data_IF_692885409795
#
_entry.id   IF_692885409795
#
_cell.length_a   1.000
_cell.length_b   1.000
_cell.length_c   1.000
_cell.angle_alpha   90.00
_cell.angle_beta   90.00
_cell.angle_gamma   90.00
#
_symmetry.space_group_name_H-M   'P 1'
#
loop_
_entity.id
_entity.type
_entity.pdbx_description
1 polymer ?
#
# COMPACT_ATOMS: atom_id res chain seq x y z
N UNK A 1 -28.50 -14.79 60.28
CA UNK A 1 -27.58 -15.95 60.52
C UNK A 1 -28.39 -16.80 60.10
N UNK A 2 -26.28 -17.53 59.34
CA UNK A 2 -26.75 -19.01 58.57
C UNK A 2 -26.45 -19.13 57.03
N UNK A 3 -26.12 -19.39 55.80
CA UNK A 3 -26.13 -20.11 54.87
C UNK A 3 -26.42 -21.43 55.10
N UNK A 4 -27.21 -22.29 53.98
CA UNK A 4 -26.13 -23.24 53.17
C UNK A 4 -26.08 -23.17 52.06
N UNK A 5 -25.66 -23.41 50.99
CA UNK A 5 -24.29 -24.78 50.79
C UNK A 5 -24.55 -24.85 49.52
N UNK A 6 -22.85 -24.93 49.50
CA UNK A 6 -22.19 -25.27 47.59
C UNK A 6 -22.71 -26.76 47.06
N UNK A 7 -23.78 -26.31 45.73
CA UNK A 7 -23.94 -27.50 44.88
C UNK A 7 -22.49 -27.27 43.98
N UNK A 8 -21.49 -28.85 43.58
CA UNK A 8 -21.87 -28.95 41.77
C UNK A 8 -21.45 -30.46 41.61
N UNK A 9 -22.20 -30.95 41.25
CA UNK A 9 -22.61 -32.11 40.79
C UNK A 9 -21.59 -32.68 39.47
N UNK A 10 -20.70 -33.52 39.79
CA UNK A 10 -19.64 -33.88 39.05
C UNK A 10 -19.79 -35.69 38.47
N UNK A 11 -21.08 -36.17 38.15
CA UNK A 11 -20.99 -37.64 37.67
C UNK A 11 -20.68 -37.82 36.48
N UNK A 12 -20.12 -38.92 35.52
CA UNK A 12 -20.10 -38.94 34.38
C UNK A 12 -19.53 -38.53 32.97
N UNK A 13 -17.86 -39.04 32.13
CA UNK A 13 -17.68 -40.52 32.18
C UNK A 13 -16.70 -40.34 31.49
N UNK A 14 -15.61 -41.47 32.04
CA UNK A 14 -14.30 -42.02 31.15
C UNK A 14 -13.70 -41.40 31.27
N UNK A 15 -12.48 -41.70 31.42
CA UNK A 15 -10.88 -42.37 30.85
C UNK A 15 -9.55 -41.24 30.56
N UNK A 16 -9.08 -41.76 31.88
CA UNK A 16 -7.43 -41.58 31.48
C UNK A 16 -6.71 -42.74 31.01
N UNK A 17 -5.00 -42.22 31.06
CA UNK A 17 -4.27 -41.34 30.24
C UNK A 17 -3.82 -41.60 29.21
N UNK A 18 -2.91 -40.51 28.32
CA UNK A 18 -1.80 -41.46 28.38
C UNK A 18 -0.98 -39.71 27.80
N UNK A 19 0.14 -39.76 28.35
CA UNK A 19 1.48 -38.82 27.91
C UNK A 19 1.15 -37.26 27.48
N UNK A 20 1.51 -36.24 28.42
CA UNK A 20 2.20 -35.23 28.30
C UNK A 20 3.28 -35.00 27.66
N UNK A 21 3.11 -34.67 26.36
CA UNK A 21 4.48 -34.08 25.47
C UNK A 21 3.93 -32.67 25.39
N UNK A 22 4.62 -31.82 25.70
CA UNK A 22 4.80 -30.00 25.28
C UNK A 22 5.44 -30.24 24.05
N UNK A 23 5.41 -29.19 23.65
CA UNK A 23 5.49 -28.74 22.19
C UNK A 23 4.02 -28.67 21.25
N UNK A 24 3.03 -27.51 21.07
CA UNK A 24 3.51 -26.55 20.38
C UNK A 24 2.72 -25.44 20.81
N UNK A 25 3.65 -24.43 21.04
CA UNK A 25 3.72 -22.55 20.69
C UNK A 25 3.58 -22.29 19.54
N UNK A 26 2.32 -22.81 18.39
CA UNK A 26 2.20 -22.37 17.46
C UNK A 26 0.48 -21.96 17.20
N UNK A 27 0.86 -20.73 17.05
CA UNK A 27 -0.79 -20.03 16.65
C UNK A 27 -0.97 -18.70 16.81
N UNK A 28 -0.41 -17.67 17.41
CA UNK A 28 -0.69 -16.39 17.45
C UNK A 28 -0.81 -16.05 15.90
N UNK A 29 -2.07 -15.77 15.34
CA UNK A 29 -2.51 -15.31 13.61
C UNK A 29 -2.04 -13.79 14.15
N UNK A 30 -0.93 -13.70 13.55
CA UNK A 30 -0.33 -12.67 12.78
C UNK A 30 -1.23 -12.16 11.90
N UNK A 31 -1.92 -11.12 12.44
CA UNK A 31 -3.36 -10.95 11.89
C UNK A 31 -2.80 -9.71 10.80
N UNK A 32 -2.21 -10.15 9.83
CA UNK A 32 -1.58 -9.11 8.57
C UNK A 32 -2.89 -8.44 8.16
N UNK A 33 -2.82 -6.56 8.44
CA UNK A 33 -3.67 -5.90 7.73
C UNK A 33 -3.51 -5.44 6.24
N UNK A 34 -4.29 -5.58 5.76
CA UNK A 34 -4.08 -5.10 4.59
C UNK A 34 -4.79 -3.96 4.37
N UNK A 35 -4.49 -2.73 4.10
CA UNK A 35 -5.33 -1.69 4.05
C UNK A 35 -5.05 -1.08 2.06
N UNK A 36 -6.03 -0.56 1.62
CA UNK A 36 -6.38 -0.20 0.38
C UNK A 36 -5.99 1.87 1.19
N UNK A 37 -5.38 2.04 0.09
CA UNK A 37 -5.35 3.38 -0.09
C UNK A 37 -5.35 4.09 -1.39
N UNK A 38 -6.24 5.67 -1.36
CA UNK A 38 -6.11 5.39 -2.55
C UNK A 38 -6.00 7.01 -2.51
N UNK A 39 -4.93 7.32 -1.85
CA UNK A 39 -4.36 8.91 -1.61
C UNK A 39 -3.25 8.97 -2.72
N UNK A 40 -3.64 10.01 -3.29
CA UNK A 40 -3.18 10.93 -4.71
C UNK A 40 -1.99 11.76 -4.00
N UNK A 41 -1.20 11.88 -3.92
CA UNK A 41 -0.45 13.09 -3.57
C UNK A 41 -0.09 13.61 -4.48
N UNK A 42 -1.37 14.69 -4.11
CA UNK A 42 -1.77 15.86 -5.06
C UNK A 42 -0.89 16.87 -5.00
N UNK A 43 0.04 17.31 -6.05
CA UNK A 43 0.77 18.37 -6.35
C UNK A 43 0.89 19.27 -6.60
N UNK A 44 0.49 20.42 -5.45
CA UNK A 44 -0.25 21.72 -5.11
C UNK A 44 0.45 22.54 -5.83
N UNK A 45 0.41 23.49 -6.73
CA UNK A 45 1.65 24.53 -7.33
C UNK A 45 2.31 25.24 -6.27
N UNK A 46 3.42 24.83 -6.04
CA UNK A 46 3.66 25.76 -4.39
C UNK A 46 5.83 25.35 -4.81
N UNK A 47 6.65 25.05 -5.74
CA UNK A 47 7.94 25.11 -5.82
C UNK A 47 8.64 24.38 -4.94
N UNK A 48 9.03 23.30 -4.39
CA UNK A 48 10.48 22.73 -4.17
C UNK A 48 10.37 21.33 -5.38
N UNK A 49 11.37 20.90 -6.15
CA UNK A 49 11.86 19.70 -6.54
C UNK A 49 11.54 18.37 -6.83
N UNK A 50 12.22 17.47 -7.58
CA UNK A 50 12.05 15.89 -7.78
C UNK A 50 11.69 15.26 -6.74
N UNK A 51 12.62 15.52 -5.54
CA UNK A 51 13.03 14.83 -4.50
C UNK A 51 11.45 14.37 -3.75
N UNK A 52 10.67 15.63 -3.73
CA UNK A 52 9.22 15.93 -2.80
C UNK A 52 8.25 14.55 -3.58
N UNK A 53 8.51 13.79 -4.48
CA UNK A 53 7.21 12.62 -4.57
C UNK A 53 7.31 11.48 -3.48
N UNK A 54 8.57 11.30 -3.23
CA UNK A 54 9.28 10.21 -2.53
C UNK A 54 8.81 10.64 -1.24
N UNK A 55 8.30 11.69 -0.77
CA UNK A 55 8.53 11.84 0.75
C UNK A 55 7.14 12.18 1.18
N UNK A 56 6.55 12.49 0.35
CA UNK A 56 4.91 12.55 0.47
C UNK A 56 4.32 11.39 0.68
N UNK A 57 5.11 10.42 -0.36
CA UNK A 57 4.31 9.21 0.16
C UNK A 57 4.61 8.02 1.02
N UNK A 58 5.77 8.34 1.83
CA UNK A 58 5.94 8.24 3.17
C UNK A 58 5.29 8.37 4.37
N UNK A 59 4.78 10.03 4.20
CA UNK A 59 4.18 10.83 5.09
C UNK A 59 3.05 10.12 5.13
N UNK A 60 1.94 9.23 4.03
CA UNK A 60 0.53 9.36 3.47
C UNK A 60 1.12 7.58 4.24
N UNK A 61 2.09 7.09 4.19
CA UNK A 61 2.00 6.03 4.88
C UNK A 61 2.48 5.46 6.23
N UNK A 62 2.85 6.45 6.74
CA UNK A 62 2.77 6.74 8.61
C UNK A 62 1.33 7.33 9.00
N UNK A 63 0.74 8.12 8.05
CA UNK A 63 -0.59 8.70 8.63
C UNK A 63 -1.26 7.54 8.47
N UNK A 64 -1.17 6.12 7.73
CA UNK A 64 -2.30 5.14 7.75
C UNK A 64 -1.38 3.78 8.57
N UNK A 65 -0.54 3.98 8.50
CA UNK A 65 -0.30 2.69 9.75
C UNK A 65 -0.79 3.24 11.00
N UNK A 66 -0.35 4.42 11.57
CA UNK A 66 -0.70 4.98 13.14
C UNK A 66 -2.61 4.33 12.67
N UNK A 67 -3.23 5.36 12.01
CA UNK A 67 -4.57 5.39 11.79
C UNK A 67 -5.28 3.48 12.15
N UNK A 68 -4.67 2.96 11.33
CA UNK A 68 -4.80 1.45 11.35
C UNK A 68 -4.36 0.40 12.67
N UNK A 69 -3.34 1.20 13.16
CA UNK A 69 -2.61 0.74 14.12
C UNK A 69 -1.52 -0.58 13.72
N UNK A 70 -0.92 -0.23 12.54
CA UNK A 70 -0.38 -1.05 12.22
C UNK A 70 1.44 -0.65 13.08
N UNK A 71 1.71 -1.73 13.53
CA UNK A 71 3.44 -1.81 14.05
C UNK A 71 4.42 -1.37 13.01
N UNK A 72 4.51 -2.10 11.85
CA UNK A 72 5.25 -2.16 11.10
C UNK A 72 4.42 -2.74 9.39
N UNK A 73 4.59 -1.99 8.77
CA UNK A 73 5.07 -2.17 7.32
C UNK A 73 5.60 -3.18 6.50
N UNK A 74 4.84 -4.23 5.60
CA UNK A 74 6.02 -5.33 5.28
C UNK A 74 6.09 -4.82 4.12
N UNK A 75 4.96 -4.64 3.32
CA UNK A 75 4.72 -4.23 1.87
C UNK A 75 3.90 -3.25 1.15
N UNK A 76 4.35 -2.43 0.46
CA UNK A 76 3.42 -0.94 -0.23
C UNK A 76 3.53 -1.09 -1.82
N UNK A 77 2.59 -0.28 -2.26
CA UNK A 77 1.89 -0.83 -3.06
C UNK A 77 1.55 0.56 -3.86
N UNK A 78 2.81 1.02 -4.82
CA UNK A 78 2.49 2.18 -5.52
C UNK A 78 2.38 2.57 -6.78
N UNK A 79 1.27 3.25 -7.28
CA UNK A 79 1.18 3.43 -9.09
C UNK A 79 1.85 4.85 -9.12
N UNK A 80 2.82 5.01 -10.40
CA UNK A 80 3.20 5.96 -10.80
C UNK A 80 2.94 5.87 -12.02
N UNK A 81 2.51 7.16 -12.73
CA UNK A 81 2.38 7.53 -14.32
C UNK A 81 3.12 7.52 -14.68
N UNK A 82 2.96 6.68 -16.02
CA UNK A 82 4.22 6.84 -17.07
C UNK A 82 4.69 7.60 -17.52
N UNK A 83 4.09 9.25 -17.43
CA UNK A 83 4.44 10.40 -17.55
C UNK A 83 5.58 11.00 -16.16
N UNK A 84 5.51 10.78 -15.13
CA UNK A 84 6.02 11.39 -13.96
C UNK A 84 7.72 11.15 -14.27
N UNK A 85 7.87 10.49 -15.02
CA UNK A 85 9.40 10.49 -15.61
C UNK A 85 10.58 10.58 -14.30
N UNK A 86 10.20 9.24 -13.77
CA UNK A 86 10.45 8.73 -12.11
C UNK A 86 11.03 7.18 -12.64
N UNK A 87 12.80 7.46 -12.56
CA UNK A 87 13.33 5.78 -12.97
C UNK A 87 12.75 5.13 -11.39
N UNK A 88 12.25 4.08 -11.39
CA UNK A 88 12.08 2.94 -10.44
C UNK A 88 12.76 2.95 -9.64
N UNK A 89 14.07 2.60 -9.97
CA UNK A 89 15.21 2.36 -9.16
C UNK A 89 15.99 3.65 -8.26
N UNK A 90 15.64 4.23 -8.63
CA UNK A 90 15.59 6.10 -8.02
C UNK A 90 14.40 6.02 -6.77
N UNK A 91 13.49 5.56 -7.12
CA UNK A 91 11.72 5.43 -6.48
C UNK A 91 12.53 4.81 -5.30
N UNK A 92 12.94 3.59 -5.34
CA UNK A 92 12.92 2.80 -4.07
C UNK A 92 14.46 2.94 -3.59
N UNK A 93 15.18 3.78 -4.21
CA UNK A 93 16.40 4.27 -3.50
C UNK A 93 15.97 5.58 -2.37
N UNK A 94 14.89 6.29 -2.97
CA UNK A 94 14.61 7.87 -2.45
C UNK A 94 13.31 7.00 -1.42
N UNK A 95 12.68 5.94 -1.61
CA UNK A 95 11.53 5.56 -0.37
C UNK A 95 12.72 4.60 0.51
N UNK A 96 13.94 3.66 0.26
CA UNK A 96 14.63 3.08 1.08
C UNK A 96 14.92 4.62 2.27
N UNK A 97 15.57 5.33 1.74
CA UNK A 97 15.92 7.20 2.67
C UNK A 97 14.62 7.15 3.21
N UNK A 98 13.59 7.82 3.02
CA UNK A 98 12.78 8.31 3.33
C UNK A 98 11.94 7.65 4.83
N UNK A 99 12.17 6.00 4.80
CA UNK A 99 11.47 4.95 5.46
C UNK A 99 12.59 4.91 6.17
N UNK A 100 13.39 4.71 6.12
CA UNK A 100 14.83 5.14 7.38
C UNK A 100 14.05 5.27 8.87
N UNK A 101 13.90 4.80 9.89
CA UNK A 101 14.03 5.00 11.55
C UNK A 101 12.16 5.59 11.07
N UNK A 102 11.20 4.96 10.43
CA UNK A 102 9.72 5.04 10.27
C UNK A 102 9.59 3.37 10.48
N UNK A 103 8.01 3.37 10.39
CA UNK A 103 7.18 1.96 10.39
C UNK A 103 6.96 1.38 9.27
N UNK A 104 7.30 1.89 8.25
CA UNK A 104 7.70 0.82 6.73
C UNK A 104 9.22 0.61 6.62
N UNK A 105 9.97 0.86 7.52
CA UNK A 105 11.51 0.50 7.19
C UNK A 105 11.92 -1.00 7.20
N UNK A 106 12.66 -0.99 5.69
CA UNK A 106 12.98 -2.64 5.46
C UNK A 106 11.68 -3.20 4.56
N UNK A 107 10.37 -2.51 4.38
CA UNK A 107 9.30 -2.72 3.63
C UNK A 107 9.79 -3.21 2.06
N UNK A 108 8.86 -4.02 1.48
CA UNK A 108 9.52 -4.05 0.05
C UNK A 108 8.13 -3.16 -0.33
N UNK A 109 8.84 -2.78 -1.67
CA UNK A 109 8.07 -2.17 -2.61
C UNK A 109 7.85 -2.37 -3.42
N UNK A 110 6.43 -1.89 -4.01
CA UNK A 110 5.70 -2.69 -5.76
C UNK A 110 5.76 -1.69 -6.20
N UNK A 111 5.60 -1.44 -7.59
CA UNK A 111 5.85 -0.31 -8.05
C UNK A 111 5.10 -0.85 -9.30
N UNK A 112 3.80 -0.32 -9.64
CA UNK A 112 2.82 -0.37 -10.77
C UNK A 112 2.93 0.67 -11.52
N UNK A 113 3.67 0.67 -12.96
CA UNK A 113 3.09 1.58 -13.79
C UNK A 113 2.27 1.70 -14.69
N UNK A 114 1.30 3.33 -14.64
CA UNK A 114 -0.01 2.99 -15.07
C UNK A 114 0.10 3.86 -16.53
N UNK A 115 -0.48 3.66 -17.74
CA UNK A 115 -0.66 4.11 -18.49
C UNK A 115 -1.34 5.63 -18.39
N UNK A 116 -0.75 6.75 -18.96
CA UNK A 116 -1.55 7.91 -18.91
C UNK A 116 -2.14 8.65 -19.81
N UNK A 117 -3.58 8.80 -19.02
CA UNK A 117 -4.87 9.59 -19.70
C UNK A 117 -4.67 10.54 -20.89
N UNK A 118 -5.11 10.07 -22.01
CA UNK A 118 -4.72 11.80 -22.95
C UNK A 118 -6.01 11.54 -24.00
N UNK A 119 -6.59 12.81 -24.45
CA UNK A 119 -7.86 12.73 -25.21
C UNK A 119 -7.33 13.22 -26.59
N UNK A 120 -7.98 12.32 -27.54
CA UNK A 120 -7.08 13.14 -29.00
C UNK A 120 -7.89 14.53 -29.63
N UNK A 121 -7.93 15.35 -30.11
CA UNK A 121 -8.67 16.47 -30.35
C UNK A 121 -9.18 16.03 -32.13
N UNK A 122 -8.17 15.13 -33.02
CA UNK A 122 -8.93 14.28 -34.13
C UNK A 122 -9.91 13.78 -34.24
N UNK A 123 -9.49 12.55 -33.25
CA UNK A 123 -11.00 11.48 -33.33
C UNK A 123 -11.91 11.59 -32.16
N UNK A 124 -11.69 12.36 -31.15
CA UNK A 124 -12.63 12.39 -30.38
C UNK A 124 -12.55 11.55 -29.07
N UNK A 125 -11.14 10.98 -28.78
CA UNK A 125 -11.05 9.49 -27.98
C UNK A 125 -10.05 9.42 -26.81
N UNK A 126 -10.25 9.12 -26.05
CA UNK A 126 -9.35 8.74 -24.73
C UNK A 126 -8.57 7.63 -25.50
N UNK A 127 -7.35 7.76 -24.99
CA UNK A 127 -6.22 7.34 -25.74
C UNK A 127 -5.41 6.98 -24.46
N UNK A 128 -4.35 5.41 -24.24
CA UNK A 128 -3.40 5.59 -23.44
C UNK A 128 -1.98 5.61 -24.15
N UNK A 129 -1.34 6.76 -23.07
CA UNK A 129 0.17 7.14 -24.06
C UNK A 129 1.09 6.40 -23.06
N UNK A 130 2.31 5.99 -23.27
CA UNK A 130 2.99 5.77 -22.10
C UNK A 130 4.50 6.96 -22.10
N UNK A 131 4.45 7.33 -22.51
CA UNK A 131 5.36 8.66 -22.97
C UNK A 131 4.77 9.95 -23.91
N UNK A 132 5.35 11.38 -23.60
CA UNK A 132 4.99 12.16 -23.89
C UNK A 132 4.81 12.67 -25.75
N UNK A 133 5.95 11.94 -25.81
CA UNK A 133 5.55 12.42 -27.43
C UNK A 133 4.83 10.98 -28.16
N UNK A 134 3.82 10.38 -27.47
CA UNK A 134 2.42 9.10 -27.84
C UNK A 134 2.37 9.85 -29.06
N UNK A 135 1.63 9.42 -29.85
CA UNK A 135 0.64 9.72 -31.34
C UNK A 135 -0.74 8.69 -30.52
N UNK A 136 -1.52 9.09 -30.75
CA UNK A 136 -2.97 8.30 -30.62
C UNK A 136 -3.29 7.17 -31.43
N UNK A 137 -3.11 6.06 -30.38
CA UNK A 137 -3.66 4.50 -31.00
C UNK A 137 -4.82 4.25 -32.19
N UNK A 138 -5.82 5.49 -31.76
CA UNK A 138 -6.37 5.17 -32.64
C UNK A 138 -6.34 5.36 -34.17
N UNK A 139 -5.68 6.69 -34.49
CA UNK A 139 -5.91 7.37 -35.18
C UNK A 139 -4.04 8.35 -35.67
N UNK A 140 -3.70 7.75 -35.04
CA UNK A 140 -1.86 8.17 -35.13
C UNK A 140 -1.85 9.47 -35.40
N UNK A 141 -2.58 10.99 -34.55
CA UNK A 141 -2.44 12.03 -34.56
C UNK A 141 -1.52 12.28 -33.44
N UNK A 142 -1.03 13.23 -32.90
CA UNK A 142 0.48 13.85 -32.06
C UNK A 142 -1.04 14.94 -31.37
N UNK A 143 -1.67 15.31 -31.85
CA UNK A 143 -2.45 16.52 -31.61
C UNK A 143 -3.43 15.86 -29.96
N UNK A 144 -3.03 15.01 -29.22
CA UNK A 144 -3.53 14.72 -27.92
C UNK A 144 -3.27 15.71 -26.36
N UNK A 145 -4.24 15.91 -25.56
CA UNK A 145 -4.26 16.22 -24.56
C UNK A 145 -3.72 15.63 -22.95
N UNK A 146 -2.91 15.90 -22.45
CA UNK A 146 -3.00 14.27 -21.42
C UNK A 146 -4.31 15.12 -20.62
N UNK A 147 -4.80 14.14 -19.96
CA UNK A 147 -5.47 14.06 -18.51
C UNK A 147 -5.02 14.01 -17.26
N UNK A 148 -4.68 12.91 -17.45
CA UNK A 148 -3.79 12.22 -16.07
C UNK A 148 -2.57 10.94 -16.71
N UNK A 149 -1.46 11.36 -15.68
CA UNK A 149 -0.61 10.33 -15.83
C UNK A 149 0.36 10.46 -15.46
N UNK A 150 0.80 12.16 -14.67
CA UNK A 150 2.67 12.27 -14.26
C UNK A 150 2.78 12.24 -12.71
N UNK A 151 0.88 11.45 -11.89
CA UNK A 151 1.03 11.47 -10.70
C UNK A 151 1.62 10.26 -10.20
N UNK A 152 1.60 10.10 -8.68
CA UNK A 152 1.85 9.38 -7.55
C UNK A 152 0.97 9.12 -6.98
N UNK A 153 0.63 7.53 -6.73
CA UNK A 153 -0.63 7.24 -6.01
C UNK A 153 0.03 5.92 -4.81
N UNK A 154 -0.71 6.39 -3.75
CA UNK A 154 -0.44 4.89 -2.83
C UNK A 154 -1.28 4.18 -2.97
N UNK A 155 -1.43 2.79 -3.18
CA UNK A 155 -2.46 2.09 -4.02
C UNK A 155 -2.71 1.05 -2.66
N UNK A 156 -1.97 0.29 -1.43
CA UNK A 156 -1.98 -0.34 -1.09
C UNK A 156 -0.91 -0.71 0.03
N UNK A 157 -0.90 -0.57 1.66
CA UNK A 157 -0.20 -0.69 2.16
C UNK A 157 -0.08 -1.98 3.31
N UNK A 158 0.81 -3.39 3.23
CA UNK A 158 0.32 -4.38 4.43
C UNK A 158 1.19 -4.57 5.28
N UNK A 159 1.12 -5.27 7.16
CA UNK A 159 1.59 -4.65 8.04
C UNK A 159 0.53 -5.27 9.25
N UNK A 160 1.97 -5.57 10.04
CA UNK A 160 1.44 -5.95 11.10
C UNK A 160 1.18 -5.30 12.65
#
# INVERSE_FOLDING_TARGET
MKQPGNGCNYDDAESRPDCISNTDRDGFQNQRKKIKCDAITDYDNGGRGKLSKALGAADIIREQAEQHGIARVTDVWLEVGALADVEESALHFCFDIACRDTVAQGCTLHIDVIPAQAWCWDCSREAEIMQHAGCCPHCGSERLRISEGDDLRVKSLEGE
#
